data_IF_346314083417
#
_entry.id   IF_346314083417
#
_cell.length_a   1.000
_cell.length_b   1.000
_cell.length_c   1.000
_cell.angle_alpha   90.00
_cell.angle_beta   90.00
_cell.angle_gamma   90.00
#
_symmetry.space_group_name_H-M   'P 1'
#
loop_
_entity.id
_entity.type
_entity.pdbx_description
1 polymer ?
#
# COMPACT_ATOMS: atom_id res chain seq x y z
N UNK A 1 -1.98 -24.91 -7.64
CA UNK A 1 -1.74 -24.44 -6.88
C UNK A 1 -0.42 -23.25 -7.05
N UNK A 2 -0.92 -22.10 -6.86
CA UNK A 2 0.09 -21.12 -7.40
C UNK A 2 0.90 -20.96 -6.34
N UNK A 3 2.80 -20.60 -6.19
CA UNK A 3 3.23 -20.23 -4.87
C UNK A 3 3.19 -19.05 -4.77
N UNK A 4 3.54 -18.19 -3.44
CA UNK A 4 3.32 -17.23 -3.35
C UNK A 4 3.69 -16.19 -4.09
N UNK A 5 5.32 -16.71 -4.70
CA UNK A 5 5.97 -15.95 -5.82
C UNK A 5 4.75 -15.61 -7.02
N UNK A 6 4.10 -16.55 -7.50
CA UNK A 6 3.37 -16.62 -8.59
C UNK A 6 1.82 -15.88 -8.35
N UNK A 7 1.50 -16.27 -6.84
CA UNK A 7 0.25 -15.33 -6.48
C UNK A 7 0.52 -14.13 -6.73
N UNK A 8 1.61 -13.13 -5.79
CA UNK A 8 1.39 -12.22 -5.71
C UNK A 8 2.25 -11.67 -7.20
N UNK A 9 2.82 -12.45 -7.73
CA UNK A 9 3.52 -11.83 -9.82
C UNK A 9 1.70 -11.86 -10.30
N UNK A 10 0.88 -12.35 -10.04
CA UNK A 10 -0.39 -12.54 -10.82
C UNK A 10 -1.41 -10.98 -10.44
N UNK A 11 -1.45 -10.98 -8.94
CA UNK A 11 -2.02 -9.85 -8.09
C UNK A 11 -1.05 -8.55 -8.60
N UNK A 12 0.42 -8.48 -9.08
CA UNK A 12 0.92 -7.03 -9.10
C UNK A 12 0.52 -6.89 -10.60
N UNK A 13 0.70 -8.10 -11.49
CA UNK A 13 0.07 -7.73 -12.79
C UNK A 13 -1.24 -7.24 -13.29
N UNK A 14 -2.79 -7.73 -12.23
CA UNK A 14 -3.72 -7.00 -12.19
C UNK A 14 -4.00 -5.75 -11.92
N UNK A 15 -3.24 -4.99 -11.37
CA UNK A 15 -3.05 -3.43 -10.28
C UNK A 15 -4.33 -3.02 -9.34
N UNK A 16 -4.55 -4.47 -9.04
CA UNK A 16 -5.62 -4.45 -7.60
C UNK A 16 -4.81 -3.33 -6.72
N UNK A 17 -6.00 -2.67 -6.20
CA UNK A 17 -5.88 -1.76 -4.78
C UNK A 17 -6.82 -2.50 -3.87
N UNK A 18 -6.27 -2.51 -2.20
CA UNK A 18 -7.02 -3.06 -1.47
C UNK A 18 -7.31 -1.16 -0.91
N UNK A 19 -9.02 -1.29 -0.30
CA UNK A 19 -9.22 -0.08 -0.04
C UNK A 19 -9.83 -0.69 1.61
N UNK A 20 -8.87 -0.23 2.66
CA UNK A 20 -9.40 0.00 4.10
C UNK A 20 -10.10 1.00 4.29
N UNK A 21 -11.78 0.47 5.13
CA UNK A 21 -12.63 1.45 5.35
C UNK A 21 -11.97 2.83 6.47
N UNK A 22 -12.25 3.89 6.83
CA UNK A 22 -12.08 5.28 7.47
C UNK A 22 -12.34 4.62 9.23
N UNK A 23 -13.18 3.37 9.47
CA UNK A 23 -13.37 3.00 10.51
C UNK A 23 -11.59 1.74 11.06
N UNK A 24 -11.46 1.14 10.31
CA UNK A 24 -10.66 -0.05 10.14
C UNK A 24 -9.35 1.20 10.16
N UNK A 25 -8.79 1.99 9.14
CA UNK A 25 -7.51 2.58 9.33
C UNK A 25 -7.51 3.47 10.87
N UNK A 26 -8.62 3.65 11.80
CA UNK A 26 -8.49 4.18 13.16
C UNK A 26 -8.15 3.26 13.96
N UNK A 27 -8.76 2.43 13.82
CA UNK A 27 -8.49 1.35 14.80
C UNK A 27 -7.04 0.62 14.68
N UNK A 28 -6.42 0.76 13.29
CA UNK A 28 -4.99 0.22 13.16
C UNK A 28 -4.07 1.34 14.14
N UNK A 29 -4.44 2.43 13.43
CA UNK A 29 -3.58 4.03 13.29
C UNK A 29 -3.42 3.38 15.48
N UNK A 30 -4.60 3.57 15.94
CA UNK A 30 -4.68 3.02 17.69
C UNK A 30 -3.88 2.02 17.95
N UNK A 31 -3.43 1.12 17.22
CA UNK A 31 -2.94 0.29 17.65
C UNK A 31 -1.17 -0.31 17.07
N UNK A 32 -1.40 0.30 15.72
CA UNK A 32 0.20 0.49 15.32
C UNK A 32 0.57 1.76 14.62
N UNK A 33 0.36 2.61 15.57
CA UNK A 33 0.45 4.18 15.59
C UNK A 33 0.51 5.16 14.16
N UNK A 34 0.89 6.45 13.73
CA UNK A 34 0.04 7.31 12.96
C UNK A 34 0.64 6.68 11.43
N UNK A 35 2.12 5.91 11.58
CA UNK A 35 2.64 5.46 10.03
C UNK A 35 1.81 4.78 8.98
N UNK A 36 0.61 3.93 9.83
CA UNK A 36 -0.31 3.46 8.89
C UNK A 36 -0.60 4.33 8.25
N UNK A 37 -0.80 6.04 7.94
CA UNK A 37 -1.65 5.98 7.29
C UNK A 37 -0.84 6.81 6.08
N UNK A 38 0.52 6.30 6.16
CA UNK A 38 1.54 6.42 5.43
C UNK A 38 1.74 5.10 4.60
N UNK A 39 1.14 4.28 4.83
CA UNK A 39 1.29 3.34 3.35
C UNK A 39 0.46 2.48 1.98
N UNK A 40 0.07 4.16 2.09
CA UNK A 40 -0.59 4.07 0.26
C UNK A 40 -1.16 5.59 0.44
N UNK A 41 -2.49 5.96 -0.33
CA UNK A 41 -2.70 6.76 -0.64
C UNK A 41 -4.23 6.87 0.63
N UNK A 42 -4.05 7.69 1.32
CA UNK A 42 -4.86 8.23 2.56
C UNK A 42 -5.87 9.29 1.86
N UNK A 43 -7.06 9.01 1.59
CA UNK A 43 -8.24 9.62 1.16
C UNK A 43 -8.42 10.64 2.94
N UNK A 44 -8.05 11.37 3.26
CA UNK A 44 -8.13 11.90 4.42
C UNK A 44 -9.13 13.61 4.37
N UNK A 45 -9.34 13.98 2.91
CA UNK A 45 -9.93 15.23 2.83
C UNK A 45 -11.76 14.37 2.32
N UNK A 46 -11.89 12.82 1.71
CA UNK A 46 -13.14 12.30 1.36
C UNK A 46 -13.93 11.51 2.59
N UNK A 47 -13.40 10.18 2.06
CA UNK A 47 -14.51 8.74 3.02
C UNK A 47 -13.27 8.79 4.48
N UNK A 48 -12.00 9.21 4.15
CA UNK A 48 -10.91 8.58 5.55
C UNK A 48 -10.47 7.22 5.16
N UNK A 49 -10.72 6.55 4.04
CA UNK A 49 -9.92 5.45 3.41
C UNK A 49 -8.43 5.39 3.02
N UNK A 50 -8.42 4.10 3.19
CA UNK A 50 -7.23 4.21 3.06
C UNK A 50 -6.64 2.76 1.84
N UNK A 51 -6.33 3.65 0.39
CA UNK A 51 -5.62 2.38 -0.45
C UNK A 51 -4.27 2.14 -0.42
N UNK A 52 -4.40 0.95 -0.74
CA UNK A 52 -2.76 0.02 -0.81
C UNK A 52 -2.99 -0.76 -2.40
N UNK A 53 -1.80 -0.40 -2.87
CA UNK A 53 -1.36 -1.51 -3.46
C UNK A 53 -1.00 -2.89 -3.36
N UNK A 54 -1.72 -3.88 -4.14
CA UNK A 54 -0.92 -5.31 -3.85
C UNK A 54 0.64 -5.78 -4.31
N UNK A 55 1.18 -4.74 -5.25
CA UNK A 55 2.16 -4.98 -5.68
C UNK A 55 3.33 -4.46 -4.48
N UNK A 56 2.77 -3.46 -3.64
CA UNK A 56 3.11 -2.67 -2.70
C UNK A 56 2.78 -3.87 -1.51
N UNK A 57 1.80 -4.61 -1.15
CA UNK A 57 1.93 -5.34 -0.11
C UNK A 57 2.45 -6.50 -0.59
N UNK A 58 2.75 -6.90 -1.76
CA UNK A 58 3.59 -8.15 -2.63
C UNK A 58 5.40 -7.93 -2.07
N UNK A 59 5.47 -6.55 -2.70
CA UNK A 59 6.84 -6.00 -2.33
C UNK A 59 7.47 -6.14 -0.31
N UNK A 60 6.80 -4.76 0.10
CA UNK A 60 6.31 -5.25 1.67
C UNK A 60 6.99 -6.73 2.29
N UNK A 61 5.90 -7.29 1.98
CA UNK A 61 5.82 -8.82 2.12
C UNK A 61 7.22 -9.08 2.03
N UNK A 62 7.89 -9.40 1.11
CA UNK A 62 8.88 -10.53 0.65
C UNK A 62 10.09 -9.05 1.39
N UNK A 63 10.19 -7.92 1.94
CA UNK A 63 11.25 -7.20 2.41
C UNK A 63 11.08 -7.88 3.89
N UNK A 64 9.99 -8.13 4.51
CA UNK A 64 9.75 -8.47 5.81
C UNK A 64 10.15 -9.49 6.22
N UNK A 65 10.07 -10.84 4.97
CA UNK A 65 10.73 -12.07 5.26
C UNK A 65 10.55 -13.00 6.48
N UNK A 66 9.69 -12.72 6.96
CA UNK A 66 9.00 -13.39 7.88
C UNK A 66 7.59 -14.70 7.59
N UNK A 67 7.66 -15.92 7.44
CA UNK A 67 7.28 -16.90 7.20
C UNK A 67 5.85 -16.85 7.70
N UNK A 68 5.65 -16.40 8.45
CA UNK A 68 4.05 -16.32 9.02
C UNK A 68 3.57 -15.60 8.19
N UNK A 69 3.94 -13.90 8.58
CA UNK A 69 3.48 -12.89 7.55
C UNK A 69 2.81 -13.97 5.90
N UNK A 70 4.44 -14.17 5.58
CA UNK A 70 4.31 -15.39 4.06
C UNK A 70 3.13 -15.71 3.88
N UNK A 71 2.34 -16.58 5.10
CA UNK A 71 1.67 -17.92 5.34
C UNK A 71 0.51 -17.11 4.91
N UNK A 72 0.53 -15.51 5.72
CA UNK A 72 -1.09 -14.99 6.31
C UNK A 72 -1.25 -14.28 4.85
N UNK A 73 -0.21 -13.85 4.34
CA UNK A 73 -0.60 -13.32 2.94
C UNK A 73 -0.65 -14.72 1.57
N UNK A 74 -0.15 -15.38 1.65
CA UNK A 74 -0.35 -16.51 0.57
C UNK A 74 -2.23 -17.21 0.79
N UNK A 75 -2.80 -16.79 1.93
CA UNK A 75 -3.66 -17.03 2.08
C UNK A 75 -5.23 -16.41 1.66
N UNK A 76 -4.73 -15.09 1.40
CA UNK A 76 -5.00 -13.84 0.73
C UNK A 76 -5.93 -14.43 -0.41
N UNK A 77 -6.77 -14.51 -0.88
CA UNK A 77 -7.99 -14.75 -1.82
C UNK A 77 -9.13 -13.59 -2.19
N UNK A 78 -8.66 -12.28 -1.52
CA UNK A 78 -9.48 -10.94 -1.43
C UNK A 78 -8.60 -10.29 -0.85
N UNK A 79 -8.81 -8.58 -1.49
CA UNK A 79 -8.46 -7.56 -0.87
C UNK A 79 -8.77 -7.53 0.69
N UNK A 80 -10.14 -7.95 1.10
CA UNK A 80 -10.87 -7.67 2.59
C UNK A 80 -9.66 -8.80 3.48
N UNK A 81 -9.53 -9.80 3.06
CA UNK A 81 -8.62 -10.49 3.99
C UNK A 81 -7.28 -10.10 4.19
N UNK A 82 -7.13 -9.52 3.83
CA UNK A 82 -5.34 -8.63 3.95
C UNK A 82 -5.39 -7.74 5.49
N UNK A 83 -6.74 -6.96 6.19
CA UNK A 83 -6.90 -7.17 7.25
C UNK A 83 -6.53 -8.15 8.61
N UNK A 84 -6.85 -9.45 8.04
CA UNK A 84 -6.87 -10.19 9.69
C UNK A 84 -5.28 -11.27 8.73
N UNK A 85 -4.59 -10.25 8.45
CA UNK A 85 -2.57 -10.16 8.59
C UNK A 85 -2.80 -9.57 9.97
N UNK A 86 -2.65 -8.24 9.97
CA UNK A 86 -2.55 -7.44 11.19
C UNK A 86 -3.26 -7.90 12.56
N UNK A 87 -3.99 -8.91 12.58
CA UNK A 87 -4.56 -9.72 13.67
C UNK A 87 -3.85 -11.24 13.88
N UNK A 88 -3.19 -11.40 13.18
CA UNK A 88 -2.11 -12.68 13.36
C UNK A 88 -0.97 -12.37 14.06
N UNK A 89 0.04 -11.82 13.30
CA UNK A 89 1.30 -11.78 13.44
C UNK A 89 1.46 -10.26 14.33
N UNK A 90 2.08 -9.98 15.50
CA UNK A 90 2.76 -8.91 16.27
C UNK A 90 3.62 -8.17 15.63
N UNK A 91 5.03 -8.23 15.78
CA UNK A 91 6.35 -7.77 15.52
C UNK A 91 6.29 -7.51 13.58
N UNK A 92 6.15 -8.55 13.07
CA UNK A 92 6.12 -8.71 11.91
C UNK A 92 5.03 -7.46 10.94
N UNK A 93 4.01 -7.55 11.54
CA UNK A 93 3.22 -6.41 11.17
C UNK A 93 3.32 -4.59 10.71
N UNK A 94 4.14 -4.34 12.45
CA UNK A 94 4.50 -3.37 12.25
C UNK A 94 5.66 -3.08 11.02
N UNK A 95 6.65 -4.18 10.74
CA UNK A 95 7.81 -4.14 9.84
C UNK A 95 7.19 -4.23 8.16
N UNK A 96 5.83 -4.47 8.10
CA UNK A 96 4.64 -4.45 7.34
C UNK A 96 4.62 -3.39 6.49
N UNK A 97 4.11 -2.41 8.31
CA UNK A 97 3.52 -1.33 8.17
C UNK A 97 4.79 0.00 7.57
N UNK A 98 5.97 -0.19 8.20
CA UNK A 98 6.92 0.16 8.02
C UNK A 98 7.69 0.23 5.92
N UNK A 99 8.05 -1.02 6.04
CA UNK A 99 7.93 -1.04 4.62
C UNK A 99 6.82 -0.99 3.34
N UNK A 100 5.49 -1.02 3.82
CA UNK A 100 4.63 -0.56 3.03
C UNK A 100 4.86 1.35 3.40
N UNK A 101 5.21 1.89 3.81
CA UNK A 101 5.17 3.29 4.06
C UNK A 101 6.77 4.16 2.91
N UNK A 102 7.17 2.82 3.27
CA UNK A 102 8.79 3.12 2.82
C UNK A 102 8.25 3.07 1.15
N UNK A 103 7.88 1.90 0.26
CA UNK A 103 7.64 1.66 -0.89
C UNK A 103 6.72 2.76 -1.57
N UNK A 104 5.42 3.48 -0.79
CA UNK A 104 4.78 4.04 -1.10
C UNK A 104 5.32 6.05 -1.11
N UNK A 105 6.63 6.33 -0.03
CA UNK A 105 7.15 7.17 -0.39
C UNK A 105 7.99 7.15 -1.32
N UNK A 106 8.65 5.69 -1.83
CA UNK A 106 10.08 5.49 -2.85
C UNK A 106 9.26 6.32 -4.60
N UNK A 107 7.89 5.34 -4.43
CA UNK A 107 6.52 5.63 -5.71
C UNK A 107 6.18 6.88 -6.23
N UNK A 108 6.19 7.82 -4.44
CA UNK A 108 6.32 9.48 -4.32
C UNK A 108 6.95 10.08 -5.09
N UNK A 109 8.03 9.86 -4.34
CA UNK A 109 9.75 10.58 -4.72
C UNK A 109 9.56 10.54 -6.50
N UNK A 110 9.69 9.07 -6.63
CA UNK A 110 9.92 8.69 -8.66
C UNK A 110 9.03 9.14 -9.32
N UNK A 111 8.06 9.68 -9.23
CA UNK A 111 6.86 10.95 -9.49
C UNK A 111 6.81 12.08 -9.53
N UNK A 112 7.47 12.58 -8.63
CA UNK A 112 7.43 14.05 -8.77
C UNK A 112 8.91 14.17 -9.11
N UNK A 113 9.81 13.45 -9.43
CA UNK A 113 11.11 13.55 -10.02
C UNK A 113 11.03 13.23 -11.74
N UNK A 114 10.14 12.57 -12.25
CA UNK A 114 9.39 12.59 -13.29
C UNK A 114 8.55 13.78 -13.91
N UNK A 115 7.86 14.13 -13.05
CA UNK A 115 7.15 14.95 -13.13
C UNK A 115 8.36 16.75 -13.62
N UNK A 116 9.36 16.25 -12.39
CA UNK A 116 10.47 17.68 -12.77
C UNK A 116 11.16 17.55 -14.49
N UNK A 117 11.43 16.06 -14.55
CA UNK A 117 11.77 15.99 -15.93
C UNK A 117 11.36 16.28 -17.51
N UNK A 118 9.97 15.66 -17.24
CA UNK A 118 9.16 15.53 -18.05
C UNK A 118 9.09 16.84 -19.09
N UNK A 119 8.96 16.97 -19.93
CA UNK A 119 8.89 17.49 -21.24
C UNK A 119 7.55 17.73 -22.10
N UNK A 120 6.84 16.49 -21.62
CA UNK A 120 5.19 16.52 -22.48
C UNK A 120 4.38 16.98 -21.38
N UNK A 121 3.50 17.99 -21.96
CA UNK A 121 2.67 18.50 -20.97
C UNK A 121 1.49 17.67 -20.71
N UNK A 122 1.11 16.98 -21.52
CA UNK A 122 0.26 16.24 -20.96
C UNK A 122 0.63 15.10 -19.74
N UNK A 123 1.86 14.46 -20.21
CA UNK A 123 2.65 14.08 -18.96
C UNK A 123 2.32 14.52 -17.66
N UNK A 124 2.67 15.81 -17.53
CA UNK A 124 3.39 16.55 -16.65
C UNK A 124 1.53 17.28 -16.01
N UNK A 125 0.52 17.64 -16.78
CA UNK A 125 -0.86 17.42 -15.90
C UNK A 125 -1.06 16.41 -15.36
N UNK A 126 -0.84 14.72 -15.41
CA UNK A 126 -1.14 13.73 -15.16
C UNK A 126 -0.66 13.51 -13.62
N UNK A 127 0.70 13.74 -14.07
CA UNK A 127 1.76 13.50 -12.81
C UNK A 127 1.52 14.72 -11.77
N UNK A 128 1.18 15.99 -12.15
CA UNK A 128 0.82 16.59 -11.06
C UNK A 128 -0.71 16.41 -10.44
N UNK A 129 -1.49 16.05 -11.08
CA UNK A 129 -2.75 15.42 -10.87
C UNK A 129 -2.56 13.90 -9.51
N UNK A 130 -2.05 12.97 -9.88
CA UNK A 130 -1.53 12.76 -9.26
C UNK A 130 -1.05 12.50 -7.77
N UNK A 131 0.34 13.63 -7.96
CA UNK A 131 0.74 14.31 -6.75
C UNK A 131 -0.14 15.04 -5.75
N UNK A 132 -1.05 15.60 -6.55
CA UNK A 132 -1.86 16.37 -5.96
C UNK A 132 -2.73 15.20 -5.04
N UNK A 133 -3.38 14.85 -5.75
CA UNK A 133 -4.51 13.67 -4.67
C UNK A 133 -3.43 12.53 -3.84
N UNK A 134 -2.14 12.90 -3.99
CA UNK A 134 -1.62 12.06 -2.74
C UNK A 134 -1.36 13.01 -1.87
N UNK A 135 -0.79 14.35 -1.64
CA UNK A 135 -0.91 15.17 -1.00
C UNK A 135 -1.93 15.84 -0.34
N UNK A 136 -3.01 16.42 -0.65
CA UNK A 136 -4.25 16.62 -0.37
C UNK A 136 -5.55 15.84 -0.56
N UNK A 137 -5.62 14.70 -0.63
CA UNK A 137 -6.88 13.68 -1.02
C UNK A 137 -7.53 13.70 -1.10
N UNK A 138 -7.52 14.58 -2.30
CA UNK A 138 -8.95 15.47 -3.07
C UNK A 138 -9.54 14.69 -4.33
#
# INVERSE_FOLDING_TARGET
>A
MLTFIGFLEELERSHQTVVIPKDEVERLVRRFGPAVRQMGLWRHSTDGSLELSTSNIAAAARLVGDSVLTAAIEELKSPTEFLGVFDRSGCATLQLVEQLGRLNREHFERRVQRFQDTRDPVEADRLWNEISLELFGA
#
